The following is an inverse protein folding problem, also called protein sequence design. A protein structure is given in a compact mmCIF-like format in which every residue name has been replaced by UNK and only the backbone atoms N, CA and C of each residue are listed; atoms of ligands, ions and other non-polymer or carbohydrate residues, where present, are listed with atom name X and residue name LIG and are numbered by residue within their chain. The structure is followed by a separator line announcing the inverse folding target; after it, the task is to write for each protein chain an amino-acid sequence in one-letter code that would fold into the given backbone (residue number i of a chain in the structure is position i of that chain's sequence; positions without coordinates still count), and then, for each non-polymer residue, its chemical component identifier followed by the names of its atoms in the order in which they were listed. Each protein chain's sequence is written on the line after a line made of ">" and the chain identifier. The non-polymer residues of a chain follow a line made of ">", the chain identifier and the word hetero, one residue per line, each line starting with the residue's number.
data_IF_900762350104
#
_entry.id   IF_900762350104
#
_cell.length_a   1.000
_cell.length_b   1.000
_cell.length_c   1.000
_cell.angle_alpha   90.00
_cell.angle_beta   90.00
_cell.angle_gamma   90.00
#
_symmetry.space_group_name_H-M   'P 1'
#
loop_
_entity.id
_entity.type
_entity.pdbx_description
1 polymer ?
#
# COMPACT_ATOMS: atom_id res chain seq x y z
N UNK A 1 8.21 4.70 5.10
CA UNK A 1 7.15 3.53 4.89
C UNK A 1 7.92 2.30 4.66
N UNK A 2 8.16 0.68 4.66
CA UNK A 2 8.34 -0.27 4.01
C UNK A 2 8.06 -0.15 2.61
N UNK A 3 8.83 -0.34 1.73
CA UNK A 3 9.03 -0.40 0.33
C UNK A 3 7.73 -1.44 -0.42
N UNK A 4 7.95 -2.46 0.43
CA UNK A 4 6.92 -3.58 0.31
C UNK A 4 5.49 -3.58 0.72
N UNK A 5 5.13 -2.55 1.24
CA UNK A 5 3.70 -2.23 1.55
C UNK A 5 2.96 -0.92 0.66
N UNK A 6 3.89 -0.75 -1.00
CA UNK A 6 3.53 0.39 -1.68
C UNK A 6 3.36 -0.80 -3.24
N UNK A 7 2.19 -0.60 -3.26
CA UNK A 7 1.90 -1.49 -4.92
C UNK A 7 1.51 -0.32 -5.64
N UNK A 8 1.80 -1.10 -7.05
CA UNK A 8 0.89 0.03 -8.55
C UNK A 8 0.25 -0.76 -8.69
N UNK A 9 -0.80 0.00 -9.06
CA UNK A 9 -2.58 -0.64 -9.37
C UNK A 9 -3.19 0.52 -10.45
N UNK A 10 -3.03 0.26 -11.72
CA UNK A 10 -3.39 0.58 -13.10
C UNK A 10 -2.72 2.50 -13.07
N UNK A 11 -1.18 2.31 -12.97
CA UNK A 11 -0.26 2.55 -13.52
C UNK A 11 -0.42 3.88 -11.81
N UNK A 12 -1.43 3.69 -11.19
CA UNK A 12 -0.80 4.41 -9.86
C UNK A 12 -0.09 3.85 -8.33
N UNK A 13 0.26 4.72 -7.53
CA UNK A 13 0.88 4.54 -5.91
C UNK A 13 -0.02 4.38 -5.61
N UNK A 14 -0.47 3.13 -4.68
CA UNK A 14 -1.50 2.78 -3.95
C UNK A 14 -0.91 1.88 -2.61
N UNK A 15 -1.53 2.07 -1.55
CA UNK A 15 -1.21 1.18 -0.10
C UNK A 15 -2.35 0.85 0.09
N UNK A 16 -2.43 -0.37 0.52
CA UNK A 16 -3.43 -1.40 1.14
C UNK A 16 -3.54 -1.20 3.00
N UNK A 17 -4.49 -0.86 3.31
CA UNK A 17 -4.36 -0.03 4.62
C UNK A 17 -5.21 -1.58 5.41
N UNK A 18 -4.71 -1.68 6.54
CA UNK A 18 -6.20 -2.84 7.58
C UNK A 18 -6.87 -2.00 7.89
N UNK A 19 -8.29 -2.22 7.99
CA UNK A 19 -8.92 -1.93 8.79
C UNK A 19 -9.61 -3.11 9.11
N UNK A 20 -11.32 -2.69 9.97
CA UNK A 20 -11.84 -4.10 10.95
C UNK A 20 -12.20 -4.71 10.65
N UNK A 21 -12.61 -4.63 9.01
CA UNK A 21 -13.15 -6.21 8.48
C UNK A 21 -12.32 -6.49 6.86
N UNK A 22 -11.00 -6.11 6.97
CA UNK A 22 -10.23 -5.97 5.63
C UNK A 22 -9.18 -5.33 5.33
N UNK A 23 -9.10 -4.85 3.83
CA UNK A 23 -8.51 -4.08 3.92
C UNK A 23 -8.81 -2.85 2.84
N UNK A 24 -8.71 -1.69 2.91
CA UNK A 24 -9.06 -0.42 2.33
C UNK A 24 -7.57 0.06 1.27
N UNK A 25 -7.75 0.03 -0.37
CA UNK A 25 -7.39 0.65 -0.92
C UNK A 25 -7.08 2.02 -0.89
N UNK A 26 -5.82 2.42 -1.02
CA UNK A 26 -6.06 4.04 -0.87
C UNK A 26 -4.55 4.64 -1.86
N UNK A 27 -5.11 5.48 -2.29
CA UNK A 27 -4.37 5.80 -3.59
C UNK A 27 -3.79 6.99 -2.55
N UNK A 28 -1.89 6.57 -3.12
CA UNK A 28 -1.00 7.59 -2.04
C UNK A 28 -0.12 8.23 -3.24
N UNK A 29 0.69 9.40 -2.91
CA UNK A 29 1.46 10.06 -3.41
C UNK A 29 2.99 9.67 -3.11
N UNK A 30 4.05 9.26 -3.92
CA UNK A 30 5.14 8.63 -3.60
C UNK A 30 6.03 9.59 -3.65
N UNK A 31 6.63 9.82 -3.04
CA UNK A 31 7.39 10.90 -3.05
C UNK A 31 9.34 10.23 -3.77
N UNK A 32 9.40 8.79 -3.81
CA UNK A 32 10.46 8.32 -4.53
C UNK A 32 10.61 6.83 -3.13
N UNK A 33 11.17 5.96 -3.69
CA UNK A 33 12.36 4.71 -3.05
C UNK A 33 13.18 5.08 -2.26
N UNK A 34 14.02 4.84 -1.40
CA UNK A 34 15.13 4.47 -1.14
C UNK A 34 15.14 3.45 -0.27
N UNK A 35 16.22 1.99 -0.79
CA UNK A 35 16.43 1.05 -0.75
C UNK A 35 14.98 0.13 0.07
N UNK A 36 14.81 -0.43 1.61
CA UNK A 36 13.78 -0.96 1.22
C UNK A 36 12.71 -0.12 2.18
N UNK A 37 12.73 1.30 2.14
CA UNK A 37 11.73 2.72 2.23
C UNK A 37 11.06 3.28 1.21
N UNK A 38 9.73 2.98 1.35
CA UNK A 38 8.72 4.32 0.42
C UNK A 38 8.70 5.71 0.92
N UNK A 39 9.34 6.32 0.40
CA UNK A 39 8.43 7.96 1.07
C UNK A 39 7.33 8.21 0.51
N UNK A 40 6.43 8.30 1.37
CA UNK A 40 5.23 8.84 1.20
C UNK A 40 5.04 10.53 1.41
N UNK A 41 4.32 11.47 0.11
CA UNK A 41 4.06 12.57 0.39
C UNK A 41 2.42 12.91 0.84
N UNK A 42 1.94 11.57 0.74
CA UNK A 42 0.39 11.95 1.18
C UNK A 42 -0.17 10.53 1.23
N UNK A 43 -1.35 10.10 1.63
CA UNK A 43 -2.30 9.27 1.66
C UNK A 43 -1.78 8.24 2.65
N UNK A 44 -1.02 7.98 3.36
CA UNK A 44 -1.36 7.42 4.91
C UNK A 44 -0.94 8.35 6.03
N UNK A 45 -1.92 8.26 7.05
CA UNK A 45 -1.46 8.84 8.35
C UNK A 45 -0.88 8.35 9.34
N UNK A 46 0.12 8.72 10.03
CA UNK A 46 0.85 8.32 11.33
C UNK A 46 -0.06 7.36 12.28
N UNK A 47 0.35 6.28 12.38
CA UNK A 47 -0.58 5.04 13.27
C UNK A 47 -1.50 4.20 12.62
N UNK A 48 -1.99 4.57 11.06
CA UNK A 48 -2.80 3.65 10.93
C UNK A 48 -1.65 2.18 9.97
N UNK A 49 -2.24 1.20 10.39
CA UNK A 49 -1.80 0.14 9.89
C UNK A 49 -1.68 -0.03 8.34
N UNK A 50 -0.34 -0.64 7.83
CA UNK A 50 -0.09 -1.15 6.37
C UNK A 50 0.13 -2.38 6.02
N UNK A 51 -0.38 -2.93 5.78
CA UNK A 51 0.08 -3.89 4.70
C UNK A 51 1.51 -4.15 3.72
N UNK A 52 2.65 -5.16 4.99
CA UNK A 52 4.06 -5.23 4.22
C UNK A 52 4.34 -6.28 3.62
N UNK A 53 3.82 -7.17 3.95
CA UNK A 53 3.86 -8.93 3.41
C UNK A 53 2.47 -9.34 3.28
N UNK A 54 2.64 -10.16 1.98
CA UNK A 54 1.40 -10.98 1.38
C UNK A 54 0.89 -10.29 0.49
N UNK A 55 1.40 -8.90 0.19
CA UNK A 55 0.75 -7.89 -1.62
C UNK A 55 0.60 -8.52 -2.42
N UNK A 56 1.28 -9.64 -2.57
CA UNK A 56 0.85 -10.38 -4.24
C UNK A 56 -0.56 -11.61 -4.00
N UNK A 57 -0.49 -11.88 -2.58
CA UNK A 57 -1.87 -12.88 -2.12
C UNK A 57 -3.18 -11.59 -2.20
N UNK A 58 -2.80 -10.39 -1.70
CA UNK A 58 -4.13 -9.87 -1.62
C UNK A 58 -3.78 -8.52 -2.69
N UNK A 59 -3.09 -8.79 -3.77
CA UNK A 59 -3.54 -8.46 -5.18
C UNK A 59 -4.39 -9.49 -6.05
N UNK A 60 -4.12 -11.07 -5.84
CA UNK A 60 -5.12 -11.52 -6.57
C UNK A 60 -6.65 -11.67 -6.05
N UNK A 61 -6.42 -11.63 -4.95
CA UNK A 61 -7.40 -11.61 -4.09
C UNK A 61 -8.56 -10.31 -4.52
N UNK A 62 -8.30 -9.32 -4.51
CA UNK A 62 -8.70 -8.10 -5.23
C UNK A 62 -8.97 -8.11 -6.42
N UNK A 63 -8.51 -9.00 -7.85
CA UNK A 63 -8.47 -8.99 -8.95
C UNK A 63 -9.48 -9.88 -9.34
N UNK A 64 -9.48 -10.86 -8.36
CA UNK A 64 -10.79 -11.87 -8.57
C UNK A 64 -11.88 -11.98 -8.06
N UNK A 65 -12.62 -10.73 -7.96
CA UNK A 65 -13.89 -10.11 -7.48
C UNK A 65 -14.38 -9.46 -8.57
#
# INVERSE_FOLDING_TARGET
>A
MPAAAVATMNGRTVVFVATKGGFAVRDVKSGGANGSQAILLSGVKPGEQVVIAGTSALKALALSR
#
